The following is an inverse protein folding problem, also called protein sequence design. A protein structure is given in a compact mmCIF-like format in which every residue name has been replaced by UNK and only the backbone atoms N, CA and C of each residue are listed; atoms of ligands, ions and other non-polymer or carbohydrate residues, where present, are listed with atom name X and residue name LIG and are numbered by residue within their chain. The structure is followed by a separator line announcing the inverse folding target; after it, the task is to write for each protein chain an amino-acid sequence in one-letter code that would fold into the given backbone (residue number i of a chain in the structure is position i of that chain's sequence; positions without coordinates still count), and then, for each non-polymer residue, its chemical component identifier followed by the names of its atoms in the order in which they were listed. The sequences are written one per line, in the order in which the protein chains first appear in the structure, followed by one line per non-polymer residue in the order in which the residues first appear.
data_IF_588011427613
#
_entry.id   IF_588011427613
#
_cell.length_a   1.000
_cell.length_b   1.000
_cell.length_c   1.000
_cell.angle_alpha   90.00
_cell.angle_beta   90.00
_cell.angle_gamma   90.00
#
_symmetry.space_group_name_H-M   'P 1'
#
loop_
_entity.id
_entity.type
_entity.pdbx_description
1 polymer ?
#
# COMPACT_ATOMS: atom_id res chain seq x y z
N UNK A 1 -30.76 9.50 -59.50
CA UNK A 1 -29.07 9.13 -59.19
C UNK A 1 -28.30 9.66 -58.37
N UNK A 2 -27.73 9.55 -57.05
CA UNK A 2 -27.14 9.91 -56.06
C UNK A 2 -26.73 9.01 -54.50
N UNK A 3 -25.84 8.36 -54.60
CA UNK A 3 -24.94 7.28 -53.64
C UNK A 3 -25.21 8.13 -52.24
N UNK A 4 -25.70 7.33 -51.07
CA UNK A 4 -25.28 7.96 -49.58
C UNK A 4 -24.00 7.26 -49.59
N UNK A 5 -22.71 7.86 -49.27
CA UNK A 5 -21.58 7.50 -49.00
C UNK A 5 -22.06 7.53 -47.54
N UNK A 6 -21.81 5.98 -46.51
CA UNK A 6 -21.87 6.33 -45.37
C UNK A 6 -20.81 5.87 -44.62
N UNK A 7 -20.07 6.77 -44.47
CA UNK A 7 -18.58 7.19 -43.58
C UNK A 7 -18.64 6.98 -42.07
N UNK A 8 -18.14 5.95 -41.66
CA UNK A 8 -18.38 5.59 -40.26
C UNK A 8 -16.74 6.03 -39.51
N UNK A 9 -17.06 7.16 -38.72
CA UNK A 9 -15.70 7.61 -38.31
C UNK A 9 -15.45 6.58 -37.29
N UNK A 10 -14.49 5.65 -37.63
CA UNK A 10 -13.73 4.94 -36.60
C UNK A 10 -12.85 5.94 -35.55
N UNK A 11 -13.43 5.90 -34.02
CA UNK A 11 -12.19 6.95 -33.27
C UNK A 11 -11.10 6.18 -32.60
N UNK A 12 -10.20 6.80 -32.00
CA UNK A 12 -9.05 6.07 -32.17
C UNK A 12 -9.03 5.24 -31.06
N UNK A 13 -9.76 5.04 -30.09
CA UNK A 13 -10.05 3.64 -29.34
C UNK A 13 -10.89 2.49 -29.79
N UNK A 14 -11.19 2.59 -30.64
CA UNK A 14 -11.52 1.34 -31.42
C UNK A 14 -10.29 0.62 -32.34
N UNK A 15 -9.59 1.71 -32.60
CA UNK A 15 -8.13 1.27 -33.21
C UNK A 15 -6.96 1.07 -32.02
N UNK A 16 -7.11 1.02 -31.06
CA UNK A 16 -6.37 0.60 -29.76
C UNK A 16 -6.89 -1.03 -29.31
N UNK A 17 -8.09 -0.87 -29.59
CA UNK A 17 -8.81 -2.10 -29.35
C UNK A 17 -8.90 -3.26 -30.55
N UNK A 18 -8.30 -3.17 -31.78
CA UNK A 18 -8.17 -4.31 -32.53
C UNK A 18 -6.71 -4.56 -32.52
N UNK A 19 -5.53 -3.25 -32.37
CA UNK A 19 -4.41 -3.41 -32.29
C UNK A 19 -3.89 -4.81 -30.84
N UNK A 20 -4.81 -4.82 -29.84
CA UNK A 20 -3.98 -5.25 -28.94
C UNK A 20 -4.91 -6.48 -29.02
N UNK A 21 -6.12 -7.02 -29.33
CA UNK A 21 -6.73 -8.07 -29.72
C UNK A 21 -5.52 -8.85 -30.43
N UNK A 22 -5.03 -8.08 -31.74
CA UNK A 22 -4.14 -9.11 -32.84
C UNK A 22 -2.99 -9.90 -32.41
N UNK A 23 -3.01 -9.38 -30.97
CA UNK A 23 -1.36 -10.13 -30.09
C UNK A 23 -1.91 -11.50 -28.52
N UNK A 24 -2.99 -11.40 -28.91
CA UNK A 24 -3.50 -12.41 -28.06
C UNK A 24 -3.57 -13.97 -28.64
N UNK A 25 -1.92 -14.25 -29.49
CA UNK A 25 -2.29 -15.67 -29.69
C UNK A 25 -0.97 -16.44 -29.08
N UNK A 26 -0.84 -16.43 -27.57
CA UNK A 26 0.17 -17.15 -26.98
C UNK A 26 -0.66 -18.42 -25.94
N UNK A 27 0.27 -19.42 -26.37
CA UNK A 27 0.37 -20.82 -26.34
C UNK A 27 -0.31 -20.49 -24.19
N UNK A 28 -0.99 -21.79 -24.04
CA UNK A 28 -1.07 -22.18 -22.20
C UNK A 28 -0.22 -21.86 -21.36
N UNK A 29 0.65 -20.90 -20.75
CA UNK A 29 1.50 -20.72 -20.04
C UNK A 29 1.25 -21.75 -18.51
N UNK A 30 1.69 -22.59 -18.48
CA UNK A 30 1.66 -23.60 -17.13
C UNK A 30 1.51 -22.85 -16.09
N UNK A 31 0.24 -22.62 -15.86
CA UNK A 31 0.13 -21.45 -14.15
C UNK A 31 0.97 -22.59 -12.91
N UNK A 32 2.10 -22.09 -12.34
CA UNK A 32 2.84 -22.14 -11.79
C UNK A 32 2.03 -22.36 -10.22
N UNK A 33 2.04 -23.47 -9.17
CA UNK A 33 1.45 -23.90 -7.78
C UNK A 33 2.73 -22.87 -7.08
N UNK A 34 1.83 -21.98 -6.23
CA UNK A 34 2.13 -20.88 -5.08
C UNK A 34 2.05 -21.68 -3.89
N UNK A 35 1.74 -22.48 -2.70
CA UNK A 35 1.20 -22.97 -1.98
C UNK A 35 1.45 -22.44 -0.67
N UNK A 36 0.61 -21.77 -0.03
CA UNK A 36 1.54 -21.37 1.34
C UNK A 36 1.04 -22.75 2.66
N UNK A 37 2.41 -22.97 2.85
CA UNK A 37 2.61 -23.80 4.19
C UNK A 37 1.54 -23.29 5.46
N UNK A 38 1.41 -24.14 6.62
CA UNK A 38 0.61 -24.02 7.31
C UNK A 38 1.30 -23.10 8.26
N UNK A 39 -0.34 -22.18 8.78
CA UNK A 39 0.44 -21.21 9.88
C UNK A 39 0.08 -21.48 11.15
N UNK A 40 1.67 -22.14 11.37
CA UNK A 40 2.18 -22.57 13.08
C UNK A 40 2.01 -21.19 13.65
N UNK A 41 2.06 -21.37 14.86
CA UNK A 41 2.58 -20.41 15.86
C UNK A 41 4.37 -20.08 16.16
N UNK A 42 4.70 -19.34 14.85
CA UNK A 42 6.35 -19.22 15.28
C UNK A 42 6.21 -17.81 16.07
N UNK A 43 6.91 -18.25 17.25
CA UNK A 43 7.50 -17.27 17.88
C UNK A 43 8.65 -16.82 17.11
N UNK A 44 8.28 -15.01 16.49
CA UNK A 44 9.73 -14.31 16.69
C UNK A 44 10.82 -14.47 17.94
N UNK A 45 11.79 -15.29 17.80
CA UNK A 45 13.32 -15.43 18.62
C UNK A 45 13.76 -14.02 18.44
N UNK A 46 13.49 -13.13 19.42
CA UNK A 46 14.39 -11.99 19.58
C UNK A 46 15.71 -12.45 19.99
N UNK A 47 16.25 -11.48 19.26
CA UNK A 47 18.04 -11.80 19.41
C UNK A 47 18.61 -11.98 21.16
N UNK A 48 18.93 -12.98 21.70
CA UNK A 48 19.50 -12.69 23.17
C UNK A 48 20.87 -11.46 22.78
N UNK A 49 20.38 -10.19 23.84
CA UNK A 49 21.79 -9.68 24.04
C UNK A 49 22.20 -9.90 25.83
N UNK A 50 23.68 -10.55 26.03
CA UNK A 50 23.59 -10.91 26.17
C UNK A 50 23.70 -10.23 28.17
N UNK A 51 23.65 -10.88 29.10
CA UNK A 51 23.74 -10.54 30.37
C UNK A 51 24.87 -9.59 31.18
N UNK A 52 24.86 -8.47 31.81
CA UNK A 52 25.70 -8.49 32.73
C UNK A 52 24.93 -7.17 33.88
N UNK A 53 25.17 -8.42 34.93
CA UNK A 53 25.28 -8.39 36.30
C UNK A 53 24.19 -6.69 37.07
N UNK A 54 23.20 -7.56 37.95
CA UNK A 54 23.18 -6.96 38.79
C UNK A 54 23.46 -5.70 39.96
N UNK A 55 23.18 -4.91 40.11
CA UNK A 55 22.97 -4.22 41.40
C UNK A 55 20.90 -3.85 41.96
N UNK A 56 21.41 -3.84 43.30
CA UNK A 56 19.96 -3.44 44.06
C UNK A 56 19.91 -1.85 44.42
N UNK A 57 18.80 -1.47 44.30
CA UNK A 57 18.18 -0.76 45.56
C UNK A 57 16.77 -0.67 45.14
N UNK A 58 16.25 -0.90 46.16
CA UNK A 58 15.02 -0.57 47.18
C UNK A 58 13.72 -0.17 46.76
N UNK A 59 12.86 0.26 46.77
CA UNK A 59 11.03 -0.01 47.47
C UNK A 59 11.14 1.13 47.84
N UNK A 60 10.29 2.59 46.95
CA UNK A 60 9.35 3.42 47.28
C UNK A 60 8.11 3.80 47.00
N UNK A 61 7.20 3.05 47.37
CA UNK A 61 5.36 3.54 47.44
C UNK A 61 5.05 4.67 46.79
N UNK A 62 4.23 4.52 45.43
CA UNK A 62 3.09 6.02 46.19
C UNK A 62 2.02 5.65 44.68
N UNK A 63 0.93 5.23 44.98
CA UNK A 63 -0.26 5.18 44.16
C UNK A 63 -0.73 6.48 43.43
N UNK A 64 -1.88 6.69 42.67
CA UNK A 64 -2.04 6.82 41.43
C UNK A 64 -2.24 7.66 40.85
N UNK A 65 -1.79 8.59 39.73
CA UNK A 65 -2.72 9.70 39.12
C UNK A 65 -3.20 9.62 37.96
N UNK A 66 -4.69 9.36 37.04
CA UNK A 66 -4.98 9.80 36.06
C UNK A 66 -4.65 10.72 34.81
N UNK A 67 -4.34 10.74 33.91
CA UNK A 67 -4.97 11.16 32.78
C UNK A 67 -4.08 10.36 31.71
N UNK A 68 -4.71 9.74 30.94
CA UNK A 68 -4.34 8.89 29.54
C UNK A 68 -5.21 10.52 28.62
N UNK A 69 -3.73 10.86 27.87
CA UNK A 69 -4.33 11.94 26.33
C UNK A 69 -4.18 10.99 25.32
N UNK A 70 -5.84 11.20 24.59
CA UNK A 70 -5.64 10.44 23.79
C UNK A 70 -5.68 11.32 22.71
N UNK A 71 -4.50 10.64 21.75
CA UNK A 71 -4.05 11.38 20.42
C UNK A 71 -5.52 11.85 19.44
N UNK A 72 -5.69 13.29 19.42
CA UNK A 72 -6.42 13.56 18.49
C UNK A 72 -6.24 14.03 17.35
N UNK A 73 -7.07 13.19 15.87
CA UNK A 73 -5.86 13.42 14.54
C UNK A 73 -6.58 15.23 14.89
N UNK A 74 -5.46 16.06 13.54
CA UNK A 74 -6.68 17.50 13.49
C UNK A 74 -7.16 17.91 12.41
N UNK A 75 -8.19 18.33 12.99
CA UNK A 75 -9.47 18.40 12.60
C UNK A 75 -9.41 20.08 11.57
N UNK A 76 -9.14 19.44 9.72
CA UNK A 76 -9.18 20.14 9.22
C UNK A 76 -10.36 20.88 9.11
N UNK A 77 -10.08 22.92 9.51
CA UNK A 77 -10.98 23.49 9.17
C UNK A 77 -10.89 24.40 8.43
N UNK A 78 -11.85 24.35 7.51
CA UNK A 78 -11.58 24.98 5.72
C UNK A 78 -11.84 26.66 6.59
N UNK A 79 -10.44 27.54 6.94
CA UNK A 79 -10.87 28.51 6.91
C UNK A 79 -9.71 29.20 5.81
N UNK A 80 -11.33 30.32 5.35
CA UNK A 80 -11.14 30.83 4.21
C UNK A 80 -9.87 32.32 4.48
N UNK A 81 -8.67 32.23 4.54
CA UNK A 81 -7.77 33.47 4.34
C UNK A 81 -7.30 33.69 3.12
N UNK A 82 -7.85 34.92 2.62
CA UNK A 82 -7.19 35.81 2.07
C UNK A 82 -6.16 35.62 1.60
N UNK A 83 -4.80 35.27 1.15
CA UNK A 83 -3.39 35.99 0.81
C UNK A 83 -2.96 35.73 -0.73
N UNK A 84 -2.82 36.91 -1.27
CA UNK A 84 -2.28 37.51 -2.27
C UNK A 84 -1.06 36.85 -2.66
N UNK A 85 -0.45 35.75 -3.04
CA UNK A 85 0.83 35.42 -3.55
C UNK A 85 0.12 34.50 -4.36
N UNK A 86 1.02 34.69 -6.01
CA UNK A 86 0.29 33.70 -7.54
C UNK A 86 0.70 32.41 -6.67
N UNK A 87 -0.59 31.77 -6.45
CA UNK A 87 -0.63 29.75 -6.11
C UNK A 87 0.08 29.78 -7.89
N UNK A 88 0.88 29.35 -7.70
CA UNK A 88 1.61 28.23 -8.85
C UNK A 88 0.04 27.43 -9.44
N UNK A 89 -0.81 27.09 -9.97
CA UNK A 89 -1.78 26.33 -10.22
C UNK A 89 -0.97 24.99 -10.38
N UNK A 90 -1.72 24.52 -9.75
CA UNK A 90 -1.79 22.73 -9.49
C UNK A 90 -1.53 21.88 -10.88
N UNK A 91 -2.41 22.93 -12.15
CA UNK A 91 -2.05 22.23 -13.27
C UNK A 91 -1.11 22.53 -14.42
N UNK A 92 -0.15 23.81 -13.96
CA UNK A 92 1.05 24.03 -14.11
C UNK A 92 2.42 23.20 -14.28
N UNK A 93 1.83 22.28 -12.83
CA UNK A 93 3.54 21.71 -12.73
C UNK A 93 3.55 20.07 -13.09
N UNK A 94 2.49 19.82 -13.37
CA UNK A 94 2.58 18.34 -13.74
C UNK A 94 2.61 18.13 -15.31
N UNK A 95 3.09 17.20 -15.80
CA UNK A 95 3.19 16.97 -17.67
C UNK A 95 2.24 15.74 -17.89
N UNK A 96 1.26 15.36 -17.27
CA UNK A 96 0.35 14.19 -17.53
C UNK A 96 -0.75 14.95 -16.88
N UNK A 97 -1.14 14.57 -18.61
CA UNK A 97 -2.72 15.19 -19.11
C UNK A 97 -3.85 14.43 -17.87
N UNK A 98 -3.50 13.19 -17.73
CA UNK A 98 -4.75 12.53 -16.57
C UNK A 98 -4.71 13.63 -14.78
N UNK A 99 -3.50 13.67 -15.01
CA UNK A 99 -3.55 14.74 -13.66
C UNK A 99 -3.72 16.68 -13.18
N UNK A 100 -3.80 16.89 -15.07
CA UNK A 100 -3.91 18.38 -15.26
C UNK A 100 -5.72 18.56 -15.42
N UNK A 101 -6.70 17.56 -15.07
CA UNK A 101 -8.03 17.23 -15.52
C UNK A 101 -8.23 18.38 -14.71
N UNK A 102 -9.72 18.88 -15.24
CA UNK A 102 -10.53 20.28 -14.17
C UNK A 102 -11.21 19.64 -12.86
N UNK A 103 -11.04 18.23 -13.15
CA UNK A 103 -11.55 17.33 -11.76
C UNK A 103 -10.49 17.65 -10.78
N UNK A 104 -8.76 16.72 -11.29
CA UNK A 104 -7.87 17.03 -10.06
C UNK A 104 -7.03 17.45 -8.64
N UNK A 105 -8.27 18.26 -8.24
CA UNK A 105 -8.19 19.22 -6.95
C UNK A 105 -9.38 18.60 -6.35
N UNK A 106 -10.36 18.14 -6.85
CA UNK A 106 -11.77 17.65 -6.48
C UNK A 106 -11.44 16.20 -6.03
N UNK A 107 -11.23 15.63 -6.99
CA UNK A 107 -10.45 14.12 -6.68
C UNK A 107 -9.95 14.20 -5.93
N UNK A 108 -9.04 14.83 -5.73
CA UNK A 108 -7.65 14.62 -4.71
C UNK A 108 -7.97 15.12 -2.97
N UNK A 109 -8.84 16.18 -3.05
CA UNK A 109 -9.75 16.02 -1.93
C UNK A 109 -10.31 15.45 -1.18
N UNK A 110 -11.37 14.82 -2.58
CA UNK A 110 -12.55 13.77 -1.55
C UNK A 110 -11.65 12.66 -1.25
N UNK A 111 -10.29 11.94 -1.83
CA UNK A 111 -9.50 10.89 -1.84
C UNK A 111 -9.03 10.90 -0.88
N UNK A 112 -8.74 12.39 -0.27
CA UNK A 112 -8.63 12.75 1.30
C UNK A 112 -9.21 12.26 2.25
N UNK A 113 -10.36 13.01 1.69
CA UNK A 113 -12.04 12.86 2.92
C UNK A 113 -12.18 11.60 2.80
N UNK A 114 -12.43 10.53 2.07
CA UNK A 114 -12.21 9.41 1.57
C UNK A 114 -11.01 8.55 2.69
N UNK A 115 -10.09 8.85 2.38
CA UNK A 115 -9.02 7.60 3.51
C UNK A 115 -9.04 8.38 4.63
N UNK A 116 -9.57 9.01 5.47
CA UNK A 116 -9.53 9.56 6.69
C UNK A 116 -11.15 9.15 7.52
N UNK A 117 -12.11 8.59 6.39
CA UNK A 117 -13.29 8.29 6.94
C UNK A 117 -13.41 7.04 8.00
N UNK A 118 -13.93 7.11 9.37
CA UNK A 118 -13.49 6.17 10.34
C UNK A 118 -13.70 4.04 9.93
N UNK A 119 -15.26 4.79 9.29
CA UNK A 119 -15.47 3.21 8.50
C UNK A 119 -14.98 2.16 7.41
N UNK A 120 -14.18 3.10 6.93
CA UNK A 120 -13.21 3.19 6.17
C UNK A 120 -12.09 2.25 6.12
N UNK A 121 -11.83 2.95 7.30
CA UNK A 121 -10.33 2.33 8.03
C UNK A 121 -10.43 1.19 8.79
N UNK A 122 -9.42 -0.13 8.84
CA UNK A 122 -9.18 -0.93 9.71
C UNK A 122 -8.79 -0.24 11.06
N UNK A 123 -9.27 -0.80 12.51
CA UNK A 123 -9.36 -1.02 13.45
C UNK A 123 -7.13 -1.03 13.72
N UNK A 124 -6.70 0.14 14.03
CA UNK A 124 -5.15 -0.22 14.46
C UNK A 124 -4.51 -1.35 15.15
N UNK A 125 -5.61 -1.50 16.18
CA UNK A 125 -5.12 -2.78 17.26
C UNK A 125 -6.13 -4.27 16.95
N UNK A 126 -6.46 -4.11 16.06
CA UNK A 126 -7.59 -5.34 15.78
C UNK A 126 -7.11 -6.45 16.48
N UNK A 127 -5.67 -7.09 15.80
CA UNK A 127 -4.91 -7.83 16.25
C UNK A 127 -4.78 -8.45 18.02
N UNK A 128 -4.67 -7.01 18.63
CA UNK A 128 -4.58 -7.55 20.19
C UNK A 128 -6.50 -7.27 21.15
N UNK A 129 -7.18 -6.62 19.97
CA UNK A 129 -8.33 -6.31 20.35
C UNK A 129 -9.27 -7.17 20.18
N UNK A 130 -9.20 -7.52 18.81
CA UNK A 130 -10.23 -8.71 17.77
C UNK A 130 -9.95 -9.96 18.09
N UNK A 131 -9.11 -10.31 17.63
CA UNK A 131 -8.44 -11.51 16.94
C UNK A 131 -7.89 -12.40 18.59
N UNK A 132 -7.94 -13.43 18.46
CA UNK A 132 -7.57 -14.51 19.38
C UNK A 132 -6.61 -15.64 18.85
N UNK A 133 -6.63 -15.81 17.35
CA UNK A 133 -5.88 -16.45 16.84
C UNK A 133 -5.06 -16.50 15.45
N UNK A 134 -5.64 -15.57 15.01
CA UNK A 134 -4.10 -14.45 14.39
C UNK A 134 -3.56 -13.76 14.84
N UNK A 135 -2.08 -13.66 14.21
CA UNK A 135 -1.19 -12.81 14.71
C UNK A 135 -0.66 -12.10 13.90
N UNK A 136 -0.26 -10.79 14.33
CA UNK A 136 0.39 -10.04 13.06
C UNK A 136 1.42 -10.87 12.27
N UNK A 137 2.60 -11.63 12.67
CA UNK A 137 2.82 -12.25 12.00
C UNK A 137 2.68 -13.51 10.70
N UNK A 138 1.37 -13.94 11.12
CA UNK A 138 0.39 -14.51 10.29
C UNK A 138 -0.07 -14.00 9.27
N UNK A 139 -0.26 -12.55 9.51
CA UNK A 139 -1.20 -11.85 8.75
C UNK A 139 0.28 -11.43 7.60
N UNK A 140 1.48 -10.91 7.89
CA UNK A 140 2.66 -10.82 6.91
C UNK A 140 3.03 -12.23 6.18
N UNK A 141 2.69 -13.18 6.70
CA UNK A 141 2.75 -14.24 6.07
C UNK A 141 2.11 -14.69 4.77
N UNK A 142 0.65 -14.00 5.09
CA UNK A 142 -0.43 -14.20 3.98
C UNK A 142 0.03 -13.15 3.11
N UNK A 143 0.24 -12.15 3.59
CA UNK A 143 0.36 -10.79 2.82
C UNK A 143 2.14 -11.37 1.33
N UNK A 144 3.01 -11.48 2.13
CA UNK A 144 3.96 -11.61 1.63
C UNK A 144 3.72 -13.11 0.53
N UNK A 145 2.90 -14.47 0.76
CA UNK A 145 2.17 -14.98 -0.27
C UNK A 145 1.37 -14.56 -1.35
N UNK A 146 0.26 -13.66 -1.20
CA UNK A 146 -0.32 -12.96 -1.95
C UNK A 146 0.43 -12.36 -2.49
N UNK A 147 1.58 -11.56 -2.79
CA UNK A 147 2.10 -10.68 -3.54
C UNK A 147 3.02 -12.11 -4.86
N UNK A 148 2.96 -13.15 -4.37
CA UNK A 148 3.67 -14.35 -5.12
C UNK A 148 1.97 -14.87 -6.24
N UNK A 149 1.03 -14.62 -5.41
CA UNK A 149 -0.19 -14.97 -6.31
C UNK A 149 -0.35 -13.64 -7.09
N UNK A 150 -0.31 -12.65 -7.11
CA UNK A 150 -0.29 -11.44 -7.90
C UNK A 150 0.51 -11.35 -8.90
N UNK A 151 1.25 -11.89 -8.67
CA UNK A 151 2.59 -11.88 -9.63
C UNK A 151 2.20 -13.30 -10.85
N UNK A 152 1.85 -14.29 -10.23
CA UNK A 152 1.73 -15.96 -10.63
C UNK A 152 0.20 -15.46 -11.78
N UNK A 153 -0.63 -14.53 -11.48
CA UNK A 153 -1.83 -13.96 -12.42
C UNK A 153 -2.31 -13.02 -12.40
N UNK A 154 -0.80 -12.40 -12.77
CA UNK A 154 -0.74 -11.02 -13.34
C UNK A 154 -1.51 -9.84 -12.89
N UNK A 155 -2.17 -10.03 -11.99
CA UNK A 155 -2.68 -8.51 -11.31
C UNK A 155 -2.11 -7.49 -10.91
N UNK A 156 -2.74 -6.31 -11.18
CA UNK A 156 -2.23 -5.02 -10.91
C UNK A 156 -2.02 -4.94 -9.37
N UNK A 157 -1.01 -3.76 -9.33
CA UNK A 157 -0.74 -3.33 -7.73
C UNK A 157 -2.15 -3.12 -7.18
N UNK A 158 -2.78 -2.02 -7.92
CA UNK A 158 -4.09 -1.88 -7.04
C UNK A 158 -4.78 -3.05 -6.62
N UNK A 159 -5.32 -4.07 -7.28
CA UNK A 159 -5.97 -5.33 -6.88
C UNK A 159 -5.07 -5.93 -5.19
N UNK A 160 -3.82 -5.70 -5.49
CA UNK A 160 -3.09 -6.23 -4.09
C UNK A 160 -3.45 -5.41 -3.03
N UNK A 161 -3.58 -4.08 -3.14
CA UNK A 161 -3.55 -3.66 -2.01
C UNK A 161 -5.17 -3.27 -1.77
N UNK A 162 -6.24 -3.20 -2.57
CA UNK A 162 -7.48 -3.35 -2.34
C UNK A 162 -7.76 -4.73 -0.86
N UNK A 163 -6.96 -5.90 -1.67
CA UNK A 163 -7.15 -6.82 -1.27
C UNK A 163 -6.67 -7.23 0.18
N UNK A 164 -5.88 -6.65 0.36
CA UNK A 164 -5.28 -6.25 1.81
C UNK A 164 -6.26 -5.21 2.39
N UNK A 165 -6.25 -4.23 2.23
CA UNK A 165 -7.10 -3.20 2.30
C UNK A 165 -8.98 -4.18 3.03
N UNK A 166 -9.33 -5.06 2.06
CA UNK A 166 -10.44 -5.89 2.52
C UNK A 166 -9.81 -6.70 3.96
N UNK A 167 -8.70 -7.53 3.91
CA UNK A 167 -8.42 -8.53 4.90
C UNK A 167 -8.57 -7.44 6.00
N UNK A 168 -7.50 -6.22 6.10
CA UNK A 168 -7.53 -5.84 7.95
C UNK A 168 -8.95 -5.13 7.73
N UNK A 169 -9.53 -4.54 7.08
CA UNK A 169 -11.02 -4.15 7.35
C UNK A 169 -11.87 -5.74 7.78
N UNK A 170 -11.52 -6.11 7.46
CA UNK A 170 -12.85 -7.94 7.65
C UNK A 170 -12.12 -8.66 9.39
N UNK A 171 -10.99 -8.90 9.39
CA UNK A 171 -10.24 -9.14 11.06
C UNK A 171 -10.79 -7.84 11.64
N UNK A 172 -10.73 -6.40 11.22
CA UNK A 172 -10.90 -5.55 12.45
C UNK A 172 -13.03 -5.64 13.05
N UNK A 173 -13.65 -6.35 12.63
CA UNK A 173 -14.74 -6.53 12.51
C UNK A 173 -15.26 -8.04 13.19
N UNK A 174 -14.24 -8.89 12.71
CA UNK A 174 -14.68 -10.50 12.42
C UNK A 174 -13.51 -10.98 13.17
N UNK A 175 -14.13 -12.13 14.11
CA UNK A 175 -13.07 -12.95 14.92
C UNK A 175 -12.71 -14.04 13.60
N UNK A 176 -11.66 -14.51 13.18
CA UNK A 176 -11.50 -16.07 12.33
C UNK A 176 -10.06 -16.37 12.58
N UNK A 177 -10.01 -17.78 12.73
CA UNK A 177 -9.14 -18.88 13.03
C UNK A 177 -7.96 -18.60 12.07
N UNK A 178 -7.19 -18.96 12.67
CA UNK A 178 -6.18 -19.04 11.37
C UNK A 178 -5.91 -19.81 10.34
N UNK A 179 -6.81 -21.08 10.26
CA UNK A 179 -7.00 -21.91 9.28
C UNK A 179 -7.57 -21.42 8.05
N UNK A 180 -8.74 -20.47 8.40
CA UNK A 180 -9.21 -19.47 7.22
C UNK A 180 -8.56 -18.16 6.96
N UNK A 181 -7.75 -18.00 7.15
CA UNK A 181 -7.00 -16.94 7.06
C UNK A 181 -6.02 -17.12 5.42
N UNK A 182 -6.00 -18.08 4.86
CA UNK A 182 -5.77 -18.11 3.50
C UNK A 182 -7.19 -18.29 3.19
N UNK A 183 -8.10 -18.64 2.75
CA UNK A 183 -9.39 -18.44 2.57
C UNK A 183 -10.10 -16.95 2.74
N UNK A 184 -10.08 -16.24 3.61
CA UNK A 184 -9.65 -14.32 3.76
C UNK A 184 -9.26 -14.11 2.81
N UNK A 185 -8.08 -14.61 2.34
CA UNK A 185 -6.69 -13.88 1.77
C UNK A 185 -7.27 -13.97 0.48
N UNK A 186 -7.36 -15.48 -0.60
CA UNK A 186 -7.79 -15.65 -1.60
C UNK A 186 -9.22 -15.03 -1.93
N UNK A 187 -10.63 -14.86 -1.14
CA UNK A 187 -11.73 -14.37 -1.28
C UNK A 187 -11.84 -12.84 -1.55
N UNK A 188 -10.35 -12.54 -0.67
CA UNK A 188 -10.38 -11.34 -0.99
C UNK A 188 -9.64 -10.64 -2.48
N UNK A 189 -8.64 -11.26 -2.69
CA UNK A 189 -7.86 -10.74 -3.74
C UNK A 189 -9.34 -11.26 -4.85
N UNK A 190 -10.00 -12.41 -5.29
CA UNK A 190 -10.97 -12.54 -6.15
C UNK A 190 -11.80 -11.15 -6.00
N UNK A 191 -12.49 -11.05 -5.53
CA UNK A 191 -13.41 -9.36 -5.28
C UNK A 191 -12.58 -8.35 -5.23
N UNK A 192 -11.10 -8.25 -5.06
CA UNK A 192 -10.52 -7.18 -5.62
C UNK A 192 -10.19 -7.49 -7.27
N UNK A 193 -9.64 -8.18 -7.59
CA UNK A 193 -9.20 -8.57 -8.82
C UNK A 193 -11.01 -8.16 -10.01
N UNK A 194 -12.19 -8.42 -9.41
CA UNK A 194 -13.10 -8.15 -9.97
C UNK A 194 -13.59 -7.13 -10.43
N UNK A 195 -13.04 -5.84 -8.80
CA UNK A 195 -13.36 -4.23 -9.34
C UNK A 195 -12.54 -3.60 -9.80
N UNK A 196 -11.13 -4.07 -10.25
CA UNK A 196 -9.94 -3.60 -11.01
C UNK A 196 -9.68 -3.99 -12.19
N UNK A 197 -9.92 -5.57 -12.00
CA UNK A 197 -9.16 -5.94 -13.16
C UNK A 197 -10.09 -5.97 -14.50
N UNK A 198 -9.57 -5.90 -15.76
CA UNK A 198 -9.98 -5.53 -17.36
C UNK A 198 -10.84 -7.53 -17.20
N UNK A 199 -10.06 -8.31 -16.86
CA UNK A 199 -10.08 -9.93 -16.88
C UNK A 199 -10.20 -10.12 -15.69
N UNK A 200 -10.64 -10.53 -14.24
CA UNK A 200 -10.67 -11.05 -13.29
C UNK A 200 -10.14 -12.66 -13.56
N UNK A 201 -9.47 -13.27 -12.43
CA UNK A 201 -9.52 -14.61 -12.72
C UNK A 201 -10.88 -14.98 -12.31
N UNK A 202 -11.15 -16.67 -12.19
CA UNK A 202 -12.52 -17.15 -12.38
C UNK A 202 -12.36 -17.45 -10.90
N UNK A 203 -13.47 -18.44 -10.07
CA UNK A 203 -13.42 -18.99 -8.72
C UNK A 203 -12.83 -19.79 -8.41
N UNK A 204 -12.48 -20.89 -10.03
CA UNK A 204 -11.43 -22.06 -10.13
C UNK A 204 -10.14 -22.23 -10.01
N UNK A 205 -9.56 -20.56 -10.34
CA UNK A 205 -8.20 -20.21 -10.41
C UNK A 205 -7.76 -20.18 -8.93
N UNK A 206 -8.33 -19.19 -7.52
CA UNK A 206 -8.17 -19.52 -6.71
C UNK A 206 -8.26 -20.45 -5.42
N UNK A 207 -9.26 -21.32 -6.19
CA UNK A 207 -9.27 -23.05 -5.85
C UNK A 207 -8.10 -23.30 -6.27
N UNK A 208 -7.29 -23.44 -7.50
CA UNK A 208 -6.25 -24.03 -7.96
C UNK A 208 -5.05 -23.52 -7.06
N UNK A 209 -4.97 -22.26 -6.99
CA UNK A 209 -3.37 -22.09 -6.65
C UNK A 209 -3.29 -21.98 -4.99
N UNK A 210 -4.86 -22.50 -4.16
CA UNK A 210 -4.77 -22.71 -2.76
C UNK A 210 -4.62 -24.58 -2.64
N UNK A 211 -3.80 -25.05 -3.71
CA UNK A 211 -3.46 -26.24 -3.68
C UNK A 211 -5.40 -27.11 -3.75
N UNK A 212 -6.04 -26.68 -4.26
CA UNK A 212 -7.85 -27.10 -3.84
C UNK A 212 -8.03 -27.43 -1.79
N UNK A 213 -7.10 -26.51 -1.53
CA UNK A 213 -7.27 -26.54 0.13
C UNK A 213 -8.79 -26.17 0.30
N UNK A 214 -9.69 -25.45 -0.40
CA UNK A 214 -10.74 -24.84 -0.25
C UNK A 214 -11.78 -25.32 -1.38
N UNK A 215 -13.12 -24.90 -0.92
CA UNK A 215 -13.59 -25.51 -2.54
C UNK A 215 -14.45 -24.37 -2.86
N UNK A 216 -14.89 -24.45 -4.52
CA UNK A 216 -15.47 -23.30 -4.81
C UNK A 216 -16.47 -22.41 -3.92
N UNK A 217 -17.23 -23.03 -3.19
CA UNK A 217 -18.04 -22.78 -2.48
C UNK A 217 -18.13 -22.48 -1.14
N UNK A 218 -17.18 -22.57 -0.42
CA UNK A 218 -16.36 -22.12 0.67
C UNK A 218 -15.64 -20.83 0.35
N UNK A 219 -14.78 -20.69 -1.43
CA UNK A 219 -14.64 -19.34 -1.65
C UNK A 219 -15.67 -18.43 -2.10
N UNK A 220 -16.91 -18.39 -2.32
CA UNK A 220 -17.60 -17.62 -2.54
C UNK A 220 -18.94 -17.53 -1.61
N UNK A 221 -18.44 -18.53 -0.80
CA UNK A 221 -19.39 -18.11 0.83
C UNK A 221 -18.53 -16.95 1.70
N UNK A 222 -16.93 -16.84 1.88
CA UNK A 222 -16.45 -16.14 2.38
C UNK A 222 -16.20 -14.87 1.23
N UNK A 223 -15.99 -15.33 0.41
CA UNK A 223 -16.67 -13.47 -0.75
C UNK A 223 -17.96 -12.64 0.13
N UNK A 224 -18.77 -13.44 -0.29
CA UNK A 224 -20.58 -12.76 0.76
C UNK A 224 -19.93 -12.38 1.91
N UNK A 225 -19.55 -13.47 2.65
CA UNK A 225 -19.03 -12.59 4.18
C UNK A 225 -18.48 -11.42 4.00
N UNK A 226 -17.23 -11.48 3.35
CA UNK A 226 -16.28 -10.16 2.84
C UNK A 226 -17.28 -8.90 2.81
N UNK A 227 -18.06 -9.16 1.50
CA UNK A 227 -19.17 -8.32 0.64
C UNK A 227 -20.32 -7.81 1.99
N UNK A 228 -20.76 -8.35 2.79
CA UNK A 228 -21.55 -8.14 3.90
C UNK A 228 -20.94 -8.01 4.81
N UNK A 229 -19.43 -7.88 5.56
CA UNK A 229 -19.15 -6.96 6.19
C UNK A 229 -18.45 -5.95 6.30
N UNK A 230 -18.11 -5.70 4.72
CA UNK A 230 -17.52 -4.94 4.40
C UNK A 230 -18.94 -3.12 3.74
N UNK A 231 -20.13 -3.87 3.99
CA UNK A 231 -21.16 -2.82 3.66
C UNK A 231 -21.04 -2.97 1.74
N UNK A 232 -21.03 -3.51 1.34
CA UNK A 232 -20.20 -3.09 -0.26
C UNK A 232 -19.08 -1.98 -0.36
N UNK A 233 -18.51 -1.16 0.70
CA UNK A 233 -17.23 -0.16 0.46
C UNK A 233 -16.05 -0.89 0.46
N UNK A 234 -16.01 -0.96 -1.58
CA UNK A 234 -14.80 -1.48 -2.39
C UNK A 234 -14.01 -0.45 -2.63
N UNK A 235 -14.81 0.12 -2.90
CA UNK A 235 -13.60 1.37 -3.36
C UNK A 235 -12.82 2.66 -2.40
N UNK A 236 -11.75 1.92 -1.77
CA UNK A 236 -11.00 2.83 -0.55
C UNK A 236 -9.93 3.62 -1.54
N UNK A 237 -9.18 4.75 -0.99
CA UNK A 237 -7.61 4.94 -1.76
C UNK A 237 -6.87 4.08 -0.78
N UNK A 238 -5.90 3.72 -1.63
CA UNK A 238 -5.04 2.89 -0.79
C UNK A 238 -3.47 4.15 -1.02
N UNK A 239 -2.07 3.41 -0.52
CA UNK A 239 -0.89 3.95 -0.42
C UNK A 239 -0.58 4.01 -2.04
N UNK A 240 -1.03 3.21 -2.91
CA UNK A 240 -0.83 3.34 -3.85
C UNK A 240 -1.70 4.69 -5.15
N UNK A 241 -2.70 4.89 -4.91
CA UNK A 241 -3.99 5.95 -5.40
C UNK A 241 -2.77 7.40 -4.87
N UNK A 242 -1.93 7.60 -3.91
CA UNK A 242 -1.23 8.75 -3.24
C UNK A 242 0.11 8.79 -4.61
N UNK A 243 0.39 7.34 -4.24
CA UNK A 243 2.00 7.33 -4.86
C UNK A 243 2.33 7.78 -6.12
N UNK A 244 1.63 7.52 -6.78
CA UNK A 244 1.24 8.38 -8.48
C UNK A 244 1.93 9.42 -8.37
N UNK A 245 1.00 10.12 -7.82
CA UNK A 245 0.96 11.89 -7.68
C UNK A 245 1.68 12.32 -7.07
N UNK A 246 2.44 12.07 -5.78
CA UNK A 246 3.94 12.24 -5.02
C UNK A 246 4.83 12.31 -5.66
N UNK A 247 4.76 11.06 -6.28
CA UNK A 247 6.38 10.79 -7.41
C UNK A 247 6.36 11.99 -8.38
N UNK A 248 5.43 12.30 -9.38
CA UNK A 248 5.64 12.91 -10.24
C UNK A 248 5.57 14.21 -9.58
N UNK A 249 5.61 15.01 -8.20
CA UNK A 249 5.83 16.21 -7.90
C UNK A 249 7.07 15.98 -7.50
N UNK A 250 7.56 14.80 -6.50
CA UNK A 250 8.93 14.82 -6.17
C UNK A 250 10.16 14.79 -7.25
N UNK A 251 9.41 14.71 -8.09
CA UNK A 251 10.62 14.59 -9.56
C UNK A 251 10.69 15.89 -10.20
N UNK A 252 10.38 17.01 -9.82
CA UNK A 252 10.16 18.02 -10.20
C UNK A 252 11.62 18.92 -10.60
N UNK A 253 11.99 19.13 -9.22
CA UNK A 253 13.31 19.23 -9.14
C UNK A 253 14.43 18.39 -10.42
N UNK A 254 14.25 17.52 -10.99
CA UNK A 254 14.47 16.49 -12.11
C UNK A 254 14.37 16.98 -13.15
N UNK A 255 15.55 17.46 -14.59
CA UNK A 255 15.10 17.38 -15.50
C UNK A 255 14.88 16.31 -16.80
N UNK A 256 14.62 15.22 -16.15
CA UNK A 256 14.29 13.86 -16.65
C UNK A 256 13.47 12.98 -15.57
N UNK A 257 12.40 12.69 -15.72
CA UNK A 257 11.30 11.85 -14.80
C UNK A 257 12.86 10.43 -14.55
N UNK A 258 12.82 10.08 -12.75
CA UNK A 258 13.33 9.25 -12.76
C UNK A 258 12.72 7.64 -12.53
N UNK A 259 12.66 7.16 -13.28
CA UNK A 259 11.89 5.63 -13.42
C UNK A 259 12.47 4.78 -12.13
N UNK A 260 13.52 4.82 -11.64
CA UNK A 260 14.38 4.21 -10.67
C UNK A 260 13.91 5.15 -9.20
N UNK A 261 12.91 5.84 -9.34
CA UNK A 261 12.39 6.84 -8.31
C UNK A 261 10.99 5.76 -7.64
N UNK A 262 10.44 6.31 -8.78
CA UNK A 262 9.18 5.58 -9.13
C UNK A 262 8.97 3.99 -8.64
N UNK A 263 9.95 3.37 -9.28
CA UNK A 263 10.21 2.02 -8.79
C UNK A 263 10.18 1.90 -7.46
N UNK A 264 11.35 2.56 -7.06
CA UNK A 264 11.71 2.70 -5.37
C UNK A 264 10.54 3.28 -4.36
N UNK A 265 9.85 4.10 -4.51
CA UNK A 265 8.39 4.19 -4.19
C UNK A 265 7.33 3.43 -4.05
N UNK A 266 7.25 2.74 -5.46
CA UNK A 266 6.45 1.29 -5.54
C UNK A 266 6.89 0.25 -4.27
N UNK A 267 8.37 -0.24 -4.74
CA UNK A 267 9.14 -1.07 -3.89
C UNK A 267 8.43 -0.64 -2.10
N UNK A 268 8.88 0.47 -1.76
CA UNK A 268 8.72 1.44 -0.49
C UNK A 268 7.42 1.12 0.43
N UNK A 269 6.14 1.19 -0.75
CA UNK A 269 5.35 1.26 -0.77
C UNK A 269 4.58 -0.13 -0.57
N UNK A 270 4.91 -1.18 -1.02
CA UNK A 270 4.42 -2.51 -1.23
C UNK A 270 5.06 -3.43 -0.24
N UNK A 271 6.21 -2.69 0.64
CA UNK A 271 7.32 -3.26 1.83
C UNK A 271 6.02 -3.05 3.19
N UNK A 272 5.53 -1.46 3.06
CA UNK A 272 4.67 -1.23 3.86
C UNK A 272 3.62 -2.41 4.08
N UNK A 273 2.85 -3.00 3.34
CA UNK A 273 2.20 -3.58 3.29
C UNK A 273 2.10 -5.33 4.23
N UNK A 274 3.68 -5.67 4.39
CA UNK A 274 3.99 -6.76 5.11
C UNK A 274 3.58 -6.64 6.66
N UNK A 275 4.07 -5.32 6.89
CA UNK A 275 3.69 -5.30 8.76
C UNK A 275 2.53 -4.37 8.73
N UNK A 276 2.29 -4.93 10.17
CA UNK A 276 0.69 -4.97 10.77
C UNK A 276 0.79 -3.71 11.09
N UNK A 277 2.27 -2.71 11.64
CA UNK A 277 2.32 -1.44 12.27
C UNK A 277 1.92 -0.43 11.13
N UNK A 278 1.89 -0.63 9.74
CA UNK A 278 1.25 0.29 8.95
C UNK A 278 -0.22 0.69 8.98
N UNK A 279 -1.24 -0.44 9.41
CA UNK A 279 -2.44 -0.05 9.62
C UNK A 279 -3.02 0.69 10.26
N UNK A 280 -2.29 1.68 11.13
CA UNK A 280 -2.61 2.64 12.03
C UNK A 280 -2.49 4.04 11.02
N UNK A 281 -1.60 4.25 9.99
CA UNK A 281 -1.24 5.17 9.38
C UNK A 281 -1.94 5.74 8.03
N UNK A 282 -2.37 6.84 7.67
CA UNK A 282 -3.31 7.21 6.13
C UNK A 282 -2.47 6.54 5.05
N UNK A 283 -3.58 5.68 3.88
CA UNK A 283 -2.88 5.99 2.76
C UNK A 283 -1.87 6.75 2.42
N UNK A 284 -2.15 7.83 2.53
CA UNK A 284 -1.23 9.26 1.95
C UNK A 284 -0.29 9.81 3.06
N UNK A 285 -0.18 9.29 3.87
CA UNK A 285 0.95 9.43 4.67
C UNK A 285 2.17 8.56 4.44
N UNK A 286 1.89 7.41 4.49
CA UNK A 286 2.38 5.86 3.66
C UNK A 286 3.11 6.37 2.37
N UNK A 287 2.59 6.80 1.39
CA UNK A 287 2.84 7.16 0.03
C UNK A 287 3.45 8.33 0.01
N UNK A 288 3.48 9.58 1.12
CA UNK A 288 4.60 10.20 1.50
C UNK A 288 5.48 9.72 1.73
N UNK A 289 5.76 9.24 3.21
CA UNK A 289 6.88 8.53 3.54
C UNK A 289 7.95 7.17 2.70
N UNK A 290 7.30 7.01 1.67
CA UNK A 290 7.76 5.89 0.58
C UNK A 290 8.56 7.02 -0.20
N UNK A 291 7.92 8.13 -1.33
CA UNK A 291 8.76 9.16 -1.79
C UNK A 291 9.68 9.85 -0.63
N UNK A 292 9.23 10.40 0.38
CA UNK A 292 10.91 10.96 1.03
C UNK A 292 11.98 9.85 1.08
N UNK A 293 11.53 8.33 1.79
CA UNK A 293 12.47 7.67 1.82
C UNK A 293 13.36 6.67 0.57
N UNK A 294 12.58 7.13 -0.43
CA UNK A 294 13.09 6.85 -1.73
C UNK A 294 13.99 8.05 -2.38
N UNK A 295 13.84 9.04 -1.88
CA UNK A 295 14.45 10.45 -2.31
C UNK A 295 16.10 10.32 -1.68
N UNK A 296 15.94 9.88 -0.28
CA UNK A 296 16.91 10.07 0.62
C UNK A 296 18.17 8.72 -0.02
N UNK A 297 17.54 7.60 -0.28
CA UNK A 297 18.27 6.38 -0.93
C UNK A 297 18.79 6.86 -1.91
N UNK A 298 17.95 7.80 -2.63
CA UNK A 298 18.92 8.21 -4.37
C UNK A 298 20.00 8.63 -4.17
N UNK A 299 19.46 10.57 -3.13
CA UNK A 299 20.15 11.51 -2.91
C UNK A 299 20.20 11.54 -1.52
N UNK A 300 20.93 10.79 -1.20
CA UNK A 300 21.29 11.20 0.66
C UNK A 300 22.11 11.78 1.67
N UNK A 301 22.65 13.10 0.39
CA UNK A 301 22.83 14.21 0.47
C UNK A 301 22.12 15.37 0.49
N UNK A 302 20.81 15.17 -0.15
CA UNK A 302 20.22 16.45 -0.28
C UNK A 302 19.19 15.93 0.97
N UNK A 303 18.03 17.08 1.14
CA UNK A 303 16.78 17.17 2.21
C UNK A 303 15.89 16.32 1.29
N UNK A 304 14.85 15.22 1.52
CA UNK A 304 14.27 14.65 0.66
C UNK A 304 13.17 15.28 0.43
N UNK A 305 12.67 15.92 1.82
CA UNK A 305 11.36 16.86 1.44
C UNK A 305 10.95 18.38 1.49
N UNK A 306 11.13 18.68 0.39
CA UNK A 306 11.46 20.36 0.10
C UNK A 306 9.90 20.93 -0.03
N UNK A 307 9.74 22.13 -0.14
CA UNK A 307 8.48 23.10 -0.33
C UNK A 307 7.58 22.88 -1.00
N UNK A 308 7.93 22.15 -1.91
CA UNK A 308 6.86 22.03 -2.88
C UNK A 308 5.83 20.68 -2.72
N UNK A 309 6.53 19.95 -2.27
CA UNK A 309 5.65 18.31 -1.87
C UNK A 309 5.48 18.10 -0.44
N UNK A 310 6.20 19.13 0.32
CA UNK A 310 5.11 19.70 1.75
C UNK A 310 3.72 20.90 1.40
N UNK A 311 3.89 21.41 0.93
CA UNK A 311 2.66 22.23 0.40
C UNK A 311 1.39 21.33 -0.37
N UNK A 312 2.10 20.36 -1.09
CA UNK A 312 0.88 19.82 -1.77
C UNK A 312 0.80 18.76 -1.09
N UNK A 313 1.50 17.66 -0.32
CA UNK A 313 0.96 16.79 0.40
C UNK A 313 0.31 17.37 1.94
N UNK A 314 0.63 18.41 2.21
CA UNK A 314 -0.14 18.97 3.32
C UNK A 314 0.67 18.25 4.51
N UNK A 315 1.88 17.40 4.41
CA UNK A 315 2.44 16.98 5.60
C UNK A 315 3.76 17.77 6.04
N UNK A 316 4.12 18.16 7.20
CA UNK A 316 5.50 18.10 7.10
C UNK A 316 6.54 17.10 7.19
N UNK A 317 7.53 17.32 7.30
CA UNK A 317 8.85 15.72 7.64
C UNK A 317 8.34 15.62 8.84
N UNK A 318 8.35 16.48 10.14
CA UNK A 318 7.74 15.74 11.65
C UNK A 318 6.95 14.76 11.59
N UNK A 319 5.79 14.72 10.56
CA UNK A 319 4.54 13.93 10.69
C UNK A 319 4.58 12.47 10.07
N UNK A 320 6.04 13.01 8.93
CA UNK A 320 6.22 11.60 8.26
C UNK A 320 7.63 10.47 9.07
N UNK A 321 8.21 11.13 10.15
CA UNK A 321 8.99 10.78 11.10
C UNK A 321 9.00 9.18 11.75
N UNK A 322 7.55 8.58 12.10
CA UNK A 322 7.51 7.26 12.83
C UNK A 322 7.35 6.50 11.67
N UNK A 323 6.76 7.33 10.38
CA UNK A 323 6.08 5.84 8.95
C UNK A 323 7.50 5.84 8.07
N UNK A 324 8.29 7.09 8.26
CA UNK A 324 9.34 6.57 7.30
C UNK A 324 10.60 5.65 7.99
N UNK A 325 10.59 5.92 9.24
CA UNK A 325 11.74 5.34 10.79
C UNK A 325 11.39 3.64 10.39
N UNK A 326 10.02 3.29 10.72
CA UNK A 326 9.37 1.72 10.25
C UNK A 326 9.60 1.42 9.03
N UNK A 327 9.53 2.45 7.77
CA UNK A 327 9.62 1.95 6.64
C UNK A 327 11.43 1.34 6.27
N UNK A 328 12.26 2.61 6.82
CA UNK A 328 13.09 1.77 6.78
C UNK A 328 14.13 1.06 7.41
N UNK A 329 13.09 0.74 8.48
CA UNK A 329 13.63 -0.53 9.21
C UNK A 329 13.25 -1.76 8.22
N UNK A 330 12.06 -1.71 7.41
CA UNK A 330 11.48 -2.37 6.69
C UNK A 330 12.49 -2.80 5.47
N UNK A 331 13.09 -1.52 4.79
CA UNK A 331 13.80 -1.66 4.06
C UNK A 331 15.14 -2.65 4.40
N UNK A 332 15.87 -2.19 5.36
CA UNK A 332 17.01 -2.36 5.63
C UNK A 332 16.78 -3.98 6.45
N UNK A 333 15.82 -4.68 6.10
CA UNK A 333 15.74 -6.07 6.18
C UNK A 333 15.31 -6.19 8.23
N UNK A 334 15.65 -5.01 9.18
CA UNK A 334 16.20 -4.89 10.54
C UNK A 334 13.91 -5.68 11.21
N UNK A 335 13.16 -5.57 10.35
CA UNK A 335 11.74 -5.83 10.33
C UNK A 335 11.40 -6.94 9.56
N UNK A 336 10.44 -7.94 9.30
CA UNK A 336 9.77 -8.93 8.48
C UNK A 336 11.14 -9.30 7.40
N UNK A 337 12.18 -9.36 7.44
CA UNK A 337 13.37 -9.87 6.95
C UNK A 337 12.99 -11.63 6.08
N UNK A 338 12.51 -12.46 6.94
CA UNK A 338 12.35 -13.57 6.37
C UNK A 338 10.76 -13.53 5.18
N UNK A 339 10.24 -12.41 5.03
CA UNK A 339 9.16 -12.06 3.88
C UNK A 339 9.89 -11.54 2.96
N UNK A 340 10.21 -12.36 1.81
CA UNK A 340 10.75 -12.36 0.57
C UNK A 340 9.97 -11.33 -0.53
N UNK A 341 9.13 -12.30 -0.78
CA UNK A 341 8.29 -12.08 -1.98
C UNK A 341 8.45 -10.46 -3.25
N UNK A 342 7.91 -9.77 -2.22
CA UNK A 342 8.02 -7.92 -2.34
C UNK A 342 9.78 -7.92 -2.77
N UNK A 343 10.72 -8.42 -2.07
CA UNK A 343 12.42 -8.09 -2.28
C UNK A 343 12.51 -8.68 -3.78
N UNK A 344 12.38 -10.16 -3.77
CA UNK A 344 12.58 -10.72 -4.85
C UNK A 344 12.29 -9.92 -6.44
N UNK A 345 10.54 -9.97 -5.95
CA UNK A 345 10.12 -8.80 -7.45
C UNK A 345 10.72 -7.62 -7.39
N UNK A 346 11.12 -6.81 -6.58
CA UNK A 346 11.84 -5.55 -6.74
C UNK A 346 12.93 -5.48 -7.38
N UNK A 347 13.84 -7.23 -6.97
CA UNK A 347 15.11 -7.24 -7.75
C UNK A 347 15.26 -7.31 -9.04
N UNK A 348 14.22 -7.66 -9.67
CA UNK A 348 14.05 -7.94 -11.24
C UNK A 348 14.58 -6.88 -11.87
N UNK A 349 15.31 -6.92 -13.02
CA UNK A 349 15.83 -5.61 -13.87
C UNK A 349 14.77 -4.88 -14.50
N UNK A 350 13.30 -5.25 -14.66
CA UNK A 350 11.96 -4.44 -14.97
C UNK A 350 11.73 -3.42 -14.39
N UNK A 351 11.55 -3.70 -12.94
CA UNK A 351 11.75 -2.36 -11.90
C UNK A 351 13.06 -1.68 -11.55
N UNK A 352 14.45 -1.76 -12.27
CA UNK A 352 15.25 -1.05 -12.18
C UNK A 352 16.36 -1.67 -11.15
N UNK A 353 15.84 -2.54 -10.61
CA UNK A 353 16.97 -3.82 -9.52
C UNK A 353 16.79 -2.56 -8.27
N UNK A 354 15.67 -1.87 -7.85
CA UNK A 354 15.04 -0.93 -6.72
C UNK A 354 15.80 -1.48 -5.46
N UNK A 355 15.42 -2.64 -5.01
CA UNK A 355 15.52 -3.58 -3.49
C UNK A 355 16.89 -3.49 -3.40
N UNK A 356 17.90 -3.68 -4.43
CA UNK A 356 19.17 -4.17 -4.15
C UNK A 356 20.30 -2.26 -4.30
N UNK A 357 19.16 -1.58 -4.04
CA UNK A 357 20.10 -0.05 -4.03
C UNK A 357 20.52 -0.08 -2.41
N UNK A 358 22.03 0.80 -2.50
CA UNK A 358 22.87 0.78 -1.50
C UNK A 358 21.83 2.15 -0.55
N UNK A 359 21.69 1.53 0.90
CA UNK A 359 20.54 2.81 1.69
C UNK A 359 21.86 3.36 2.69
N UNK A 360 21.44 4.66 3.36
CA UNK A 360 23.23 5.15 4.60
C UNK A 360 22.27 4.29 5.93
N UNK A 361 22.54 3.68 6.78
CA UNK A 361 22.60 2.77 8.27
C UNK A 361 21.20 3.81 8.90
N UNK A 362 21.51 5.05 8.88
CA UNK A 362 20.56 5.80 9.79
C UNK A 362 20.33 7.41 8.97
N UNK A 363 18.94 7.60 8.94
CA UNK A 363 18.40 8.49 8.22
C UNK A 363 18.71 9.51 9.23
N UNK A 364 19.31 11.04 9.16
CA UNK A 364 20.02 12.29 9.60
C UNK A 364 17.99 12.61 10.44
N UNK A 365 18.34 13.14 11.94
CA UNK A 365 17.30 13.43 12.63
C UNK A 365 17.08 14.93 12.10
N UNK A 366 18.35 15.57 11.79
CA UNK A 366 17.87 17.06 11.23
C UNK A 366 16.84 17.07 9.85
N UNK A 367 16.61 15.84 9.04
CA UNK A 367 15.30 16.21 8.32
C UNK A 367 14.18 15.88 8.42
N UNK A 368 13.93 16.01 9.85
CA UNK A 368 12.71 15.89 10.35
C UNK A 368 12.15 17.26 11.07
N UNK A 369 13.03 18.05 11.18
CA UNK A 369 13.61 19.28 11.99
C UNK A 369 12.64 20.24 10.86
N UNK A 370 11.70 21.21 11.20
CA UNK A 370 11.26 21.72 10.27
C UNK A 370 12.79 23.33 9.68
N UNK A 371 13.01 22.97 8.66
CA UNK A 371 14.42 23.65 7.63
C UNK A 371 13.33 25.20 7.33
#
# INVERSE_FOLDING_TARGET
MAETQNSVRVTRASKKRATMASMAEDQPATKKRVVLGELSNIQNVTGSLPQKRRAKSQITKCKPKKRTKVCVAPTIKAAVLEDNEPKLSIDDILDDPEMKGPYSSDIYSYLRIMEAEPKRRPIPNYIEKIQTDVSANMRGVLVDWMVEVAEEYKLGPDSLYLSISYIDRYLSMNILSRQRLQLLGVSSMLIASKYEEITPPHVEDFCYITDNTYRRDEVVKMEADILKSLNFEMGNPTAKTFLRRFTNIAQEDFKTPSLQLEFLGHYLAELSLLDYNFVKFLPSLVAASAVFLAKFIMWPKLHPWGSNIQQYTGYKPADLRSSVLLLHDLYMARRGGSLIAVREKYKLHMFKCVAMMPSPPEIPFSYFEEA
#
